data_IF_015175836227
#
_entry.id   IF_015175836227
#
_cell.length_a   1.000
_cell.length_b   1.000
_cell.length_c   1.000
_cell.angle_alpha   90.00
_cell.angle_beta   90.00
_cell.angle_gamma   90.00
#
_symmetry.space_group_name_H-M   'P 1'
#
loop_
_entity.id
_entity.type
_entity.pdbx_description
1 polymer ?
#
# COMPACT_ATOMS: atom_id res chain seq x y z
N UNK A 1 -3.15 -53.97 -38.11
CA UNK A 1 -4.85 -54.75 -38.87
C UNK A 1 -5.64 -53.92 -38.15
N UNK A 2 -6.99 -53.94 -38.59
CA UNK A 2 -7.46 -53.24 -39.55
C UNK A 2 -8.60 -52.32 -39.34
N UNK A 3 -8.38 -50.63 -39.47
CA UNK A 3 -9.66 -50.06 -40.75
C UNK A 3 -11.14 -50.32 -40.26
N UNK A 4 -11.44 -49.73 -40.94
CA UNK A 4 -12.86 -49.19 -39.93
C UNK A 4 -14.35 -49.03 -40.55
N UNK A 5 -15.72 -48.06 -39.78
CA UNK A 5 -16.49 -48.50 -40.20
C UNK A 5 -17.23 -46.88 -40.83
N UNK A 6 -17.18 -46.98 -42.41
CA UNK A 6 -18.05 -46.15 -43.18
C UNK A 6 -19.61 -46.57 -42.76
N UNK A 7 -20.21 -45.51 -42.83
CA UNK A 7 -21.79 -45.67 -43.79
C UNK A 7 -22.20 -44.68 -42.99
N UNK A 8 -23.44 -43.43 -43.59
CA UNK A 8 -23.64 -43.33 -45.02
C UNK A 8 -24.36 -42.62 -45.16
N UNK A 9 -24.45 -41.88 -46.28
CA UNK A 9 -25.72 -41.10 -47.24
C UNK A 9 -26.98 -40.72 -46.24
N UNK A 10 -27.33 -39.69 -46.29
CA UNK A 10 -28.56 -39.33 -47.11
C UNK A 10 -28.99 -37.96 -47.41
N UNK A 11 -29.03 -37.70 -48.29
CA UNK A 11 -29.37 -36.81 -49.03
C UNK A 11 -30.73 -36.69 -49.45
N UNK A 12 -31.27 -35.68 -49.15
CA UNK A 12 -32.98 -35.47 -49.80
C UNK A 12 -32.76 -33.78 -49.96
N UNK A 13 -32.91 -33.46 -51.04
CA UNK A 13 -33.61 -32.34 -52.01
C UNK A 13 -34.69 -31.67 -51.78
N UNK A 14 -35.07 -30.34 -51.53
CA UNK A 14 -36.07 -29.83 -52.00
C UNK A 14 -36.14 -28.53 -51.89
N UNK A 15 -36.01 -27.29 -52.30
CA UNK A 15 -36.91 -26.57 -53.03
C UNK A 15 -38.38 -25.90 -52.62
N UNK A 16 -38.09 -24.78 -52.85
CA UNK A 16 -38.32 -23.50 -53.81
C UNK A 16 -38.63 -22.36 -53.29
N UNK A 17 -38.19 -21.14 -54.17
CA UNK A 17 -38.96 -19.62 -54.62
C UNK A 17 -39.27 -18.63 -53.31
N UNK A 18 -38.71 -17.63 -53.13
CA UNK A 18 -38.86 -16.25 -52.57
C UNK A 18 -38.31 -15.75 -53.20
N UNK A 19 -38.80 -14.72 -53.83
CA UNK A 19 -37.83 -13.38 -54.46
C UNK A 19 -39.01 -11.74 -53.58
N UNK A 20 -37.59 -11.17 -53.00
CA UNK A 20 -38.39 -9.78 -52.92
C UNK A 20 -36.76 -8.62 -52.42
N UNK A 21 -36.84 -7.89 -53.34
CA UNK A 21 -35.59 -6.85 -52.75
C UNK A 21 -36.10 -5.74 -51.51
N UNK A 22 -34.83 -5.50 -50.85
CA UNK A 22 -35.16 -4.03 -50.46
C UNK A 22 -33.93 -3.79 -49.74
N UNK A 23 -33.49 -2.52 -50.01
CA UNK A 23 -32.07 -1.65 -49.29
C UNK A 23 -32.65 -1.28 -48.01
N UNK A 24 -31.19 -1.15 -47.35
CA UNK A 24 -30.69 -0.19 -46.57
C UNK A 24 -29.25 -0.90 -45.77
N UNK A 25 -27.95 -0.51 -46.33
CA UNK A 25 -27.29 0.60 -45.70
C UNK A 25 -27.05 0.68 -44.38
N UNK A 26 -26.31 0.17 -43.44
CA UNK A 26 -26.06 0.75 -42.14
C UNK A 26 -24.22 0.20 -42.80
N UNK A 27 -23.19 0.81 -43.38
CA UNK A 27 -21.97 1.80 -43.03
C UNK A 27 -21.85 2.65 -42.27
N UNK A 28 -21.29 2.60 -40.81
CA UNK A 28 -20.82 3.58 -40.69
C UNK A 28 -20.09 3.07 -38.89
N UNK A 29 -18.81 2.28 -38.69
CA UNK A 29 -17.87 3.53 -38.27
C UNK A 29 -16.95 4.14 -39.13
N UNK A 30 -17.43 4.73 -40.00
CA UNK A 30 -16.38 5.54 -40.60
C UNK A 30 -15.54 6.56 -40.02
N UNK A 31 -14.56 5.83 -39.52
CA UNK A 31 -13.42 6.88 -38.68
C UNK A 31 -13.24 8.01 -40.26
N UNK A 32 -14.03 8.46 -39.83
CA UNK A 32 -13.27 10.03 -41.12
C UNK A 32 -13.11 11.26 -39.73
N UNK A 33 -11.75 10.76 -39.39
CA UNK A 33 -10.87 12.16 -39.10
C UNK A 33 -11.23 13.48 -38.78
N UNK A 34 -12.12 13.81 -37.54
CA UNK A 34 -11.60 15.37 -36.40
C UNK A 34 -13.04 15.40 -35.77
N UNK A 35 -12.98 14.17 -34.93
CA UNK A 35 -14.02 13.53 -33.86
C UNK A 35 -13.51 14.21 -32.69
N UNK A 36 -14.57 14.67 -31.42
CA UNK A 36 -13.79 14.84 -30.10
C UNK A 36 -13.21 13.93 -29.49
N UNK A 37 -13.44 12.64 -29.78
CA UNK A 37 -12.40 11.61 -29.56
C UNK A 37 -10.83 11.51 -30.04
N UNK A 38 -11.17 11.65 -31.43
CA UNK A 38 -9.83 11.81 -31.72
C UNK A 38 -8.71 12.63 -31.07
N UNK A 39 -9.44 14.00 -31.08
CA UNK A 39 -8.49 15.47 -30.38
C UNK A 39 -8.79 14.98 -29.08
N UNK A 40 -9.47 13.95 -28.38
CA UNK A 40 -9.05 13.70 -27.15
C UNK A 40 -7.88 12.61 -27.26
N UNK A 41 -7.94 11.69 -27.75
CA UNK A 41 -6.67 10.29 -28.13
C UNK A 41 -5.34 11.01 -28.59
N UNK A 42 -5.23 12.53 -29.05
CA UNK A 42 -4.25 13.06 -29.48
C UNK A 42 -3.54 13.89 -28.26
N UNK A 43 -4.50 14.32 -27.50
CA UNK A 43 -4.26 14.77 -25.79
C UNK A 43 -3.50 14.16 -25.08
N UNK A 44 -3.88 12.35 -25.12
CA UNK A 44 -3.08 11.66 -23.95
C UNK A 44 -2.12 10.98 -24.60
N UNK A 45 -2.17 10.93 -26.40
CA UNK A 45 -0.73 10.63 -26.79
C UNK A 45 0.04 11.48 -26.69
N UNK A 46 0.19 13.19 -27.00
CA UNK A 46 0.99 14.02 -26.76
C UNK A 46 1.60 13.92 -24.75
N UNK A 47 0.53 13.67 -23.61
CA UNK A 47 0.65 13.88 -22.54
C UNK A 47 1.83 13.17 -22.22
N UNK A 48 1.12 11.17 -22.74
CA UNK A 48 2.52 9.91 -22.82
C UNK A 48 3.80 10.56 -22.86
N UNK A 49 3.81 11.45 -24.49
CA UNK A 49 5.26 11.20 -24.58
C UNK A 49 5.93 12.37 -24.01
N UNK A 50 5.50 13.18 -23.57
CA UNK A 50 5.79 14.28 -22.14
C UNK A 50 6.87 12.97 -20.87
N UNK A 51 5.76 12.46 -20.76
CA UNK A 51 5.64 11.58 -19.88
C UNK A 51 7.38 10.63 -19.94
N UNK A 52 6.90 9.84 -20.85
CA UNK A 52 8.27 9.36 -21.54
C UNK A 52 9.74 9.82 -21.82
N UNK A 53 9.56 11.26 -22.47
CA UNK A 53 10.91 12.10 -21.99
C UNK A 53 11.08 12.80 -20.94
N UNK A 54 10.28 12.37 -19.43
CA UNK A 54 10.59 13.16 -18.29
C UNK A 54 10.21 14.19 -18.37
N UNK A 55 9.36 14.99 -19.16
CA UNK A 55 9.53 16.30 -19.25
C UNK A 55 8.24 16.48 -17.96
N UNK A 56 7.81 16.38 -16.42
CA UNK A 56 7.03 16.13 -16.06
C UNK A 56 6.45 17.87 -15.81
N UNK A 57 7.41 19.08 -15.93
CA UNK A 57 6.39 20.15 -16.23
C UNK A 57 5.38 20.51 -17.34
N UNK A 58 5.69 19.67 -18.27
CA UNK A 58 5.07 20.10 -19.46
C UNK A 58 3.85 19.00 -19.46
N UNK A 59 4.19 17.97 -19.09
CA UNK A 59 2.51 16.65 -18.53
C UNK A 59 2.06 16.93 -18.03
N UNK A 60 2.16 17.99 -16.62
CA UNK A 60 1.54 18.02 -15.51
C UNK A 60 0.63 19.53 -16.50
N UNK A 61 1.18 20.41 -16.69
CA UNK A 61 0.46 21.47 -17.41
C UNK A 61 -1.00 21.00 -18.28
N UNK A 62 -0.79 19.87 -18.69
CA UNK A 62 -2.21 19.37 -19.44
C UNK A 62 -3.40 18.80 -18.41
N UNK A 63 -2.84 17.97 -17.52
CA UNK A 63 -4.02 17.93 -16.46
C UNK A 63 -4.32 19.11 -15.98
N UNK A 64 -5.68 18.84 -15.69
CA UNK A 64 -7.24 19.58 -14.42
C UNK A 64 -6.20 19.68 -13.12
N UNK A 65 -5.22 18.99 -12.81
CA UNK A 65 -4.33 18.63 -11.24
C UNK A 65 -3.89 19.67 -10.67
N UNK A 66 -3.73 20.27 -10.17
CA UNK A 66 -3.15 21.19 -9.33
C UNK A 66 -2.15 20.55 -8.65
N UNK A 67 -1.07 20.62 -9.20
CA UNK A 67 0.24 20.08 -8.53
C UNK A 67 1.66 20.74 -8.02
N UNK A 68 1.31 20.19 -6.88
CA UNK A 68 2.61 21.44 -5.99
C UNK A 68 3.65 20.93 -6.92
N UNK A 69 4.57 21.70 -6.63
CA UNK A 69 5.93 21.98 -7.26
C UNK A 69 7.07 21.21 -7.36
N UNK A 70 7.14 20.51 -5.72
CA UNK A 70 8.00 19.21 -5.72
C UNK A 70 7.54 17.72 -5.99
N UNK A 71 6.03 17.56 -6.26
CA UNK A 71 6.12 16.64 -7.41
C UNK A 71 5.95 16.40 -8.65
N UNK A 72 6.25 18.16 -9.60
CA UNK A 72 6.29 18.11 -10.43
C UNK A 72 8.17 18.53 -11.21
N UNK A 73 9.15 18.22 -10.23
CA UNK A 73 10.43 18.19 -10.33
C UNK A 73 10.66 17.42 -11.08
N UNK A 74 11.71 17.49 -12.19
CA UNK A 74 12.32 16.88 -13.08
C UNK A 74 13.19 15.74 -12.64
N UNK A 75 14.05 16.27 -11.70
CA UNK A 75 14.86 15.15 -10.98
C UNK A 75 14.06 14.32 -9.90
N UNK A 76 13.24 15.05 -9.23
CA UNK A 76 12.26 13.56 -8.71
C UNK A 76 11.23 12.79 -9.32
N UNK A 77 10.70 13.33 -10.66
CA UNK A 77 10.05 12.24 -11.54
C UNK A 77 11.01 11.51 -12.33
N UNK A 78 12.08 11.76 -12.53
CA UNK A 78 12.93 11.13 -13.66
C UNK A 78 13.46 9.86 -12.31
N UNK A 79 13.76 10.06 -10.96
CA UNK A 79 14.09 9.64 -10.13
C UNK A 79 12.90 8.00 -9.68
N UNK A 80 12.04 8.04 -10.53
CA UNK A 80 11.06 7.18 -10.19
C UNK A 80 11.67 5.96 -10.98
N UNK A 81 11.05 4.66 -10.05
CA UNK A 81 11.95 3.70 -10.83
C UNK A 81 11.61 3.10 -12.38
N UNK A 82 10.67 3.83 -12.58
CA UNK A 82 10.49 3.79 -14.46
C UNK A 82 9.29 4.80 -14.32
N UNK A 83 9.78 5.10 -15.72
CA UNK A 83 8.79 5.87 -16.69
C UNK A 83 8.21 5.40 -17.53
N UNK A 84 6.79 5.87 -17.33
CA UNK A 84 5.80 5.26 -18.97
C UNK A 84 6.56 5.34 -19.92
N UNK A 85 6.36 3.76 -21.42
CA UNK A 85 6.83 4.16 -22.32
C UNK A 85 5.43 3.10 -23.13
N UNK A 86 5.53 3.05 -24.44
CA UNK A 86 4.80 2.56 -25.31
C UNK A 86 3.01 2.37 -24.99
N UNK A 87 2.79 3.42 -24.60
CA UNK A 87 1.54 4.26 -24.35
C UNK A 87 0.42 4.11 -25.58
N UNK A 88 -1.00 3.97 -24.98
CA UNK A 88 -2.06 3.63 -26.02
C UNK A 88 -3.27 3.40 -25.76
N UNK A 89 -3.71 4.03 -26.25
CA UNK A 89 -5.14 4.09 -25.97
C UNK A 89 -5.83 3.14 -26.51
N UNK A 90 -6.71 2.00 -25.68
CA UNK A 90 -6.88 0.44 -26.14
C UNK A 90 -8.72 0.73 -26.15
N UNK A 91 -9.09 0.98 -25.65
CA UNK A 91 -10.94 1.95 -25.21
C UNK A 91 -10.61 3.14 -25.25
N UNK A 92 -12.27 3.84 -25.45
CA UNK A 92 -12.46 5.17 -25.51
C UNK A 92 -14.45 4.65 -25.42
N UNK A 93 -14.62 5.67 -24.65
CA UNK A 93 -16.28 5.95 -24.00
C UNK A 93 -16.23 7.15 -24.04
N UNK A 94 -17.41 7.63 -24.46
CA UNK A 94 -17.96 9.06 -24.43
C UNK A 94 -17.88 9.87 -25.87
N UNK A 95 -19.08 9.83 -26.21
CA UNK A 95 -19.41 10.66 -27.84
C UNK A 95 -20.03 12.09 -27.68
N UNK A 96 -19.95 12.78 -26.44
CA UNK A 96 -19.95 14.30 -26.78
C UNK A 96 -18.37 15.03 -26.54
N UNK A 97 -18.37 16.39 -26.66
CA UNK A 97 -17.70 17.05 -26.99
C UNK A 97 -17.18 17.57 -25.79
N UNK A 98 -17.53 17.14 -24.70
CA UNK A 98 -17.39 17.90 -23.62
C UNK A 98 -16.22 16.73 -22.38
N UNK A 99 -16.65 15.34 -22.46
CA UNK A 99 -15.63 14.75 -21.75
C UNK A 99 -15.81 13.30 -22.25
N UNK A 100 -14.15 13.28 -22.85
CA UNK A 100 -13.97 11.53 -22.99
C UNK A 100 -13.25 10.97 -22.03
N UNK A 101 -13.84 9.34 -21.98
CA UNK A 101 -13.23 8.20 -20.99
C UNK A 101 -12.62 7.19 -21.93
N UNK A 102 -11.00 7.44 -21.78
CA UNK A 102 -9.83 6.55 -22.25
C UNK A 102 -9.17 5.13 -21.22
N UNK A 103 -8.98 4.26 -21.94
CA UNK A 103 -8.31 3.48 -21.30
C UNK A 103 -7.20 3.26 -21.99
N UNK A 104 -5.50 3.59 -21.52
CA UNK A 104 -4.28 3.66 -21.65
C UNK A 104 -3.77 2.62 -21.28
N UNK A 105 -3.01 1.77 -21.96
CA UNK A 105 -2.49 0.34 -21.51
C UNK A 105 -0.92 1.61 -22.26
N UNK A 106 0.00 1.26 -21.04
CA UNK A 106 1.38 1.53 -20.74
C UNK A 106 2.29 0.52 -20.20
N UNK A 107 3.82 0.49 -20.42
CA UNK A 107 4.94 -0.17 -19.88
C UNK A 107 5.19 0.70 -19.11
N UNK A 108 6.05 0.16 -17.78
CA UNK A 108 6.86 0.66 -16.50
C UNK A 108 8.00 -0.49 -16.27
N UNK A 109 7.78 -1.31 -16.50
CA UNK A 109 8.85 -2.08 -16.01
C UNK A 109 8.86 -3.44 -16.79
N UNK A 110 8.44 -4.46 -16.88
CA UNK A 110 8.55 -5.60 -17.69
C UNK A 110 7.08 -5.28 -19.00
N UNK A 111 7.70 -5.67 -20.36
CA UNK A 111 7.20 -5.47 -21.21
C UNK A 111 5.82 -6.16 -21.80
N UNK A 112 6.26 -7.39 -21.15
CA UNK A 112 4.87 -8.61 -21.19
C UNK A 112 3.54 -8.45 -19.92
N UNK A 113 4.21 -7.85 -19.37
CA UNK A 113 3.11 -7.38 -18.02
C UNK A 113 2.52 -5.54 -18.32
N UNK A 114 2.03 -4.73 -19.37
CA UNK A 114 1.59 -3.82 -19.07
C UNK A 114 0.32 -3.50 -18.77
N UNK A 115 0.11 -1.98 -18.00
CA UNK A 115 -0.09 -1.53 -17.07
C UNK A 115 -1.37 -1.03 -17.75
N UNK A 116 -2.26 -0.66 -17.11
CA UNK A 116 -3.79 -0.24 -17.70
C UNK A 116 -4.43 0.30 -16.66
N UNK A 117 -4.34 1.82 -16.98
CA UNK A 117 -5.19 2.88 -16.09
C UNK A 117 -6.20 4.07 -16.98
N UNK A 118 -6.88 3.98 -16.04
CA UNK A 118 -8.60 5.12 -16.96
C UNK A 118 -8.25 6.77 -16.60
N UNK A 119 -7.99 7.18 -17.84
CA UNK A 119 -7.85 8.74 -18.06
C UNK A 119 -9.59 8.87 -18.61
N UNK A 120 -9.27 10.52 -17.90
CA UNK A 120 -10.43 11.60 -18.60
C UNK A 120 -10.04 12.73 -18.85
N UNK A 121 -10.22 13.00 -20.44
CA UNK A 121 -9.93 14.21 -20.96
C UNK A 121 -11.43 14.97 -20.96
N UNK A 122 -11.24 16.55 -20.62
CA UNK A 122 -12.15 17.50 -20.47
C UNK A 122 -12.39 18.42 -21.12
N UNK A 123 -13.06 19.23 -22.37
CA UNK A 123 -13.20 20.21 -22.88
C UNK A 123 -14.21 21.28 -21.88
N UNK A 124 -12.74 22.32 -21.88
CA UNK A 124 -13.42 23.22 -20.61
C UNK A 124 -12.76 24.66 -21.32
N UNK A 125 -13.65 25.47 -22.34
CA UNK A 125 -13.61 26.62 -22.77
C UNK A 125 -12.74 26.43 -23.55
N UNK A 126 -12.67 25.48 -24.55
CA UNK A 126 -11.43 25.66 -25.82
C UNK A 126 -10.44 24.58 -25.50
N UNK A 127 -9.89 24.25 -24.21
CA UNK A 127 -8.91 23.45 -23.82
C UNK A 127 -8.90 22.08 -23.37
N UNK A 128 -8.61 21.01 -23.52
CA UNK A 128 -8.67 19.64 -23.26
C UNK A 128 -7.53 19.27 -21.69
N UNK A 129 -8.16 18.84 -20.84
CA UNK A 129 -7.12 18.77 -20.20
C UNK A 129 -7.61 17.39 -19.10
N UNK A 130 -6.54 16.61 -18.49
CA UNK A 130 -6.55 15.46 -18.49
C UNK A 130 -6.68 14.88 -16.98
N UNK A 131 -7.59 14.43 -16.46
CA UNK A 131 -7.80 13.83 -15.00
C UNK A 131 -7.52 12.27 -14.65
N UNK A 132 -7.42 11.51 -13.55
CA UNK A 132 -8.05 10.49 -13.68
C UNK A 132 -8.91 10.00 -12.14
N UNK A 133 -9.00 8.64 -11.99
CA UNK A 133 -10.07 9.04 -11.05
C UNK A 133 -9.58 8.86 -9.62
N UNK A 134 -8.52 9.21 -8.99
CA UNK A 134 -8.09 9.57 -7.61
C UNK A 134 -6.90 10.33 -8.40
N UNK A 135 -6.77 11.38 -8.19
CA UNK A 135 -5.72 12.65 -9.10
C UNK A 135 -4.88 12.74 -7.89
N UNK A 136 -5.10 11.94 -6.73
CA UNK A 136 -3.47 11.87 -5.26
C UNK A 136 -3.90 10.60 -4.51
N UNK A 137 -2.51 10.22 -4.21
CA UNK A 137 -2.12 8.96 -3.85
C UNK A 137 -2.51 9.09 -2.16
N UNK A 138 -2.99 8.70 -1.59
CA UNK A 138 -3.66 8.78 -0.06
C UNK A 138 -1.96 7.95 0.73
N UNK A 139 -0.55 8.84 1.55
CA UNK A 139 0.14 7.84 2.07
C UNK A 139 0.09 7.95 3.41
N UNK A 140 -0.21 6.43 4.13
CA UNK A 140 -0.83 6.21 5.13
C UNK A 140 0.22 5.49 6.10
N UNK A 141 0.90 5.94 7.29
CA UNK A 141 2.07 5.32 8.07
C UNK A 141 1.28 5.39 9.20
N UNK A 142 0.49 4.48 9.92
CA UNK A 142 -0.23 4.48 10.96
C UNK A 142 0.26 3.25 11.68
N UNK A 143 1.36 3.48 12.87
CA UNK A 143 1.10 2.84 13.98
C UNK A 143 2.71 2.32 13.47
N UNK A 144 3.53 2.69 12.61
CA UNK A 144 5.12 2.64 12.63
C UNK A 144 5.95 3.77 12.76
N UNK A 145 6.89 3.24 13.99
CA UNK A 145 7.83 4.71 14.56
C UNK A 145 8.51 5.52 13.33
N UNK A 146 8.98 4.67 11.90
CA UNK A 146 9.36 4.85 10.95
C UNK A 146 9.02 5.90 9.75
N UNK A 147 9.28 6.21 8.74
CA UNK A 147 8.78 7.16 7.82
C UNK A 147 8.81 6.58 6.22
N UNK A 148 7.98 6.52 5.28
CA UNK A 148 8.11 6.42 4.45
C UNK A 148 8.91 7.41 3.58
N UNK A 149 9.95 6.75 2.39
CA UNK A 149 10.30 7.71 1.68
C UNK A 149 10.21 7.45 0.37
N UNK A 150 9.68 8.11 -0.48
CA UNK A 150 9.19 7.98 -2.03
C UNK A 150 10.48 9.10 -2.75
N UNK A 151 10.73 8.02 -3.68
CA UNK A 151 11.47 8.34 -4.59
C UNK A 151 12.95 8.87 -3.94
N UNK A 152 13.47 8.29 -2.74
CA UNK A 152 14.59 8.54 -2.04
C UNK A 152 14.63 10.14 -1.43
N UNK A 153 13.79 11.13 -1.74
CA UNK A 153 13.36 12.52 -1.55
C UNK A 153 12.22 12.66 -0.55
N UNK A 154 11.05 12.63 -0.84
CA UNK A 154 9.48 12.88 -0.38
C UNK A 154 9.34 11.99 0.83
N UNK A 155 9.62 12.71 2.35
CA UNK A 155 9.09 11.83 3.55
C UNK A 155 7.98 12.08 3.78
N UNK A 156 7.47 11.09 4.31
CA UNK A 156 6.05 10.93 4.64
C UNK A 156 6.05 10.18 6.51
N UNK A 157 6.64 10.96 7.31
CA UNK A 157 6.20 10.26 8.54
C UNK A 157 5.27 9.76 8.89
N UNK A 158 4.97 8.80 10.70
CA UNK A 158 3.88 8.31 11.05
C UNK A 158 3.48 9.63 11.59
N UNK A 159 2.15 9.42 10.72
CA UNK A 159 0.74 10.63 11.64
C UNK A 159 -0.64 9.57 11.54
N UNK A 160 -1.08 10.64 12.31
CA UNK A 160 -2.86 9.77 12.15
C UNK A 160 -3.40 10.44 11.33
N UNK A 161 -3.14 11.42 10.39
CA UNK A 161 -3.87 12.03 9.33
C UNK A 161 -3.24 11.28 7.95
N UNK A 162 -3.74 10.79 7.47
CA UNK A 162 -2.86 10.23 5.82
C UNK A 162 -2.55 11.67 4.96
N UNK A 163 -1.29 11.45 4.86
CA UNK A 163 -0.82 12.48 3.52
C UNK A 163 -1.03 12.24 2.18
N UNK A 164 -0.98 13.15 1.47
CA UNK A 164 -1.12 13.36 -0.09
C UNK A 164 0.03 12.97 -1.18
N UNK A 165 -0.13 12.84 -1.90
CA UNK A 165 1.13 12.63 -2.98
C UNK A 165 0.27 12.86 -4.35
N UNK A 166 0.30 13.76 -4.96
CA UNK A 166 0.13 14.68 -6.78
C UNK A 166 1.09 13.77 -7.42
N UNK A 167 1.08 12.27 -7.49
CA UNK A 167 2.04 11.81 -8.54
C UNK A 167 1.69 11.95 -10.15
N UNK A 168 2.39 11.96 -10.85
CA UNK A 168 2.04 11.64 -12.09
C UNK A 168 1.90 10.40 -12.89
N UNK A 169 1.85 9.92 -13.43
CA UNK A 169 2.44 8.62 -14.27
C UNK A 169 3.40 8.18 -14.01
N UNK A 170 3.65 6.79 -13.57
CA UNK A 170 5.43 6.39 -13.74
C UNK A 170 5.03 4.92 -12.11
N UNK A 171 6.47 4.46 -12.13
CA UNK A 171 6.37 3.70 -11.11
C UNK A 171 7.54 3.94 -10.48
N UNK A 172 6.93 4.29 -9.13
CA UNK A 172 7.58 4.48 -7.74
C UNK A 172 8.30 4.27 -6.94
N UNK A 173 9.19 4.57 -6.64
CA UNK A 173 9.95 3.30 -5.30
C UNK A 173 9.90 3.98 -3.71
N UNK A 174 9.35 3.17 -3.00
CA UNK A 174 9.01 3.45 -1.65
C UNK A 174 10.05 2.34 -0.83
N UNK A 175 10.46 3.27 0.15
CA UNK A 175 11.22 2.87 0.93
C UNK A 175 10.89 3.20 2.31
N UNK A 176 10.51 2.02 3.39
CA UNK A 176 10.38 2.11 4.88
C UNK A 176 11.51 2.62 5.44
N UNK A 177 11.57 3.59 5.99
CA UNK A 177 13.27 3.92 7.02
C UNK A 177 12.77 4.47 8.29
N UNK A 178 13.27 3.41 9.40
CA UNK A 178 13.27 3.57 10.62
C UNK A 178 14.67 3.37 11.33
N UNK A 179 14.90 4.70 11.49
CA UNK A 179 16.23 5.20 12.18
C UNK A 179 16.59 4.39 13.43
N UNK A 180 15.21 3.85 14.00
CA UNK A 180 15.87 3.40 15.22
C UNK A 180 16.25 1.69 14.67
N UNK A 181 15.74 0.91 13.69
CA UNK A 181 16.21 -0.19 13.15
C UNK A 181 15.30 -1.22 14.47
N UNK A 182 14.15 -0.87 14.73
CA UNK A 182 13.39 -1.26 15.48
C UNK A 182 12.37 -2.68 14.52
N UNK A 183 11.94 -1.66 13.67
CA UNK A 183 10.47 -2.02 13.15
C UNK A 183 11.48 -2.22 11.64
N UNK A 184 10.24 -2.88 10.42
CA UNK A 184 10.83 -3.52 9.60
C UNK A 184 9.14 -3.68 8.72
N UNK A 185 9.10 -3.59 7.52
CA UNK A 185 8.18 -4.21 6.74
C UNK A 185 7.47 -5.57 6.05
N UNK A 186 8.99 -6.79 6.68
CA UNK A 186 9.10 -7.68 6.15
C UNK A 186 9.54 -8.43 7.23
N UNK A 187 9.65 -9.84 7.35
CA UNK A 187 10.53 -10.71 8.23
C UNK A 187 12.02 -10.39 7.88
N UNK A 188 12.15 -10.86 7.06
CA UNK A 188 13.60 -10.77 6.15
C UNK A 188 14.41 -9.22 5.84
N UNK A 189 13.87 -8.32 6.66
CA UNK A 189 14.35 -7.31 6.32
C UNK A 189 14.43 -5.99 5.23
N UNK A 190 13.38 -6.74 4.47
CA UNK A 190 13.11 -5.84 3.07
C UNK A 190 12.11 -4.66 3.59
N UNK A 191 12.66 -3.51 3.04
CA UNK A 191 11.89 -2.53 3.06
C UNK A 191 11.26 -1.52 1.89
N UNK A 192 11.99 -2.35 1.35
CA UNK A 192 11.70 -1.49 -0.29
C UNK A 192 10.59 -2.20 -0.98
N UNK A 193 9.94 -1.51 -1.66
CA UNK A 193 8.71 -2.09 -2.48
C UNK A 193 8.66 -0.45 -3.88
N UNK A 194 7.64 -0.71 -4.90
CA UNK A 194 7.19 0.01 -5.59
C UNK A 194 5.87 0.15 -5.83
N UNK A 195 5.25 1.07 -6.30
CA UNK A 195 3.67 1.48 -6.82
C UNK A 195 4.29 2.27 -7.37
N UNK A 196 3.26 1.52 -8.61
CA UNK A 196 2.63 2.19 -10.11
C UNK A 196 1.56 3.25 -9.58
N UNK A 197 1.21 4.05 -10.16
CA UNK A 197 0.38 5.26 -9.82
C UNK A 197 -0.04 6.01 -11.49
N UNK A 198 -1.09 6.23 -11.94
CA UNK A 198 -2.27 6.21 -11.63
C UNK A 198 -2.63 4.30 -12.21
N UNK A 199 -3.47 3.52 -11.13
CA UNK A 199 -3.98 2.40 -11.87
C UNK A 199 -5.45 1.89 -11.35
N UNK A 200 -5.88 1.38 -12.23
CA UNK A 200 -7.37 1.13 -12.36
C UNK A 200 -7.77 -0.27 -11.31
N UNK A 201 -6.72 -1.20 -11.30
CA UNK A 201 -6.73 -2.23 -10.54
C UNK A 201 -4.92 -2.25 -9.95
N UNK A 202 -4.98 -3.03 -8.97
CA UNK A 202 -3.45 -3.75 -8.20
C UNK A 202 -2.47 -5.00 -8.92
N UNK A 203 -1.80 -4.66 -9.47
CA UNK A 203 -0.97 -5.85 -9.97
C UNK A 203 -1.50 -7.41 -9.20
N UNK A 204 -1.76 -8.45 -9.56
CA UNK A 204 -2.14 -9.47 -8.51
C UNK A 204 -0.65 -10.05 -8.56
N UNK A 205 0.45 -9.52 -8.80
CA UNK A 205 2.26 -10.21 -8.57
C UNK A 205 2.61 -9.28 -8.22
N UNK A 206 1.99 -8.15 -8.06
CA UNK A 206 3.42 -6.76 -7.11
C UNK A 206 4.16 -7.59 -5.97
N UNK A 207 5.06 -7.72 -6.17
CA UNK A 207 5.73 -8.19 -5.06
C UNK A 207 6.06 -6.71 -3.73
N UNK A 208 4.99 -7.18 -2.84
CA UNK A 208 4.81 -6.16 -2.04
C UNK A 208 5.45 -7.01 -0.74
N UNK A 209 5.84 -6.12 0.44
CA UNK A 209 5.71 -6.65 1.65
C UNK A 209 4.79 -6.86 2.74
N UNK A 210 4.82 -7.62 3.65
CA UNK A 210 3.64 -8.39 4.04
C UNK A 210 2.74 -7.33 5.20
N UNK A 211 3.61 -5.94 5.38
CA UNK A 211 3.01 -4.94 5.97
C UNK A 211 2.78 -3.81 4.67
N UNK A 212 2.60 -3.87 3.81
CA UNK A 212 2.39 -3.24 2.73
C UNK A 212 1.05 -3.90 1.96
N UNK A 213 -0.12 -2.46 2.22
CA UNK A 213 -1.33 -2.35 1.45
C UNK A 213 -1.21 -1.49 0.73
N UNK A 214 -1.30 -1.85 -1.11
CA UNK A 214 -1.63 -1.14 -2.27
C UNK A 214 -3.09 -1.13 -2.53
N UNK A 215 -3.83 0.35 -2.85
CA UNK A 215 -5.27 0.40 -3.27
C UNK A 215 -4.93 1.61 -4.27
N UNK A 216 -6.36 1.49 -5.34
CA UNK A 216 -5.81 2.34 -6.21
C UNK A 216 -6.66 4.10 -5.83
N UNK A 217 -6.66 4.35 -4.28
CA UNK A 217 -6.28 5.50 -4.01
C UNK A 217 -5.43 5.54 -2.46
N UNK A 218 -4.66 4.50 -2.36
CA UNK A 218 -3.54 4.67 -0.75
C UNK A 218 -3.12 3.50 -0.75
N UNK A 219 -1.22 4.06 -0.13
CA UNK A 219 -0.48 2.90 0.13
C UNK A 219 -0.63 2.92 1.90
N UNK A 220 -0.55 2.20 2.24
CA UNK A 220 -0.78 1.91 3.69
C UNK A 220 0.57 0.90 4.33
N UNK A 221 0.85 1.47 5.79
CA UNK A 221 1.94 0.53 6.09
C UNK A 221 1.72 0.60 7.58
N UNK A 222 2.09 -0.98 8.19
CA UNK A 222 2.16 -1.30 9.76
C UNK A 222 3.07 -2.03 9.56
N UNK A 223 4.75 -1.33 10.07
CA UNK A 223 5.27 -2.08 10.19
C UNK A 223 5.05 -3.33 11.35
N UNK A 224 6.08 -4.58 11.53
CA UNK A 224 6.78 -4.99 12.52
C UNK A 224 7.41 -4.83 13.47
N UNK A 225 7.46 -5.09 14.47
CA UNK A 225 8.74 -4.66 15.72
C UNK A 225 9.37 -6.42 15.25
N UNK A 226 10.88 -6.05 15.18
CA UNK A 226 11.35 -7.22 14.80
C UNK A 226 11.99 -8.12 16.07
N UNK A 227 11.81 -9.41 15.77
CA UNK A 227 11.43 -10.33 17.28
C UNK A 227 12.41 -10.38 17.65
N UNK A 228 13.63 -9.84 17.61
CA UNK A 228 14.77 -10.23 18.51
C UNK A 228 14.72 -8.86 19.76
N UNK A 229 14.05 -7.88 18.84
CA UNK A 229 13.18 -6.72 19.69
C UNK A 229 12.50 -7.65 21.07
N UNK A 230 11.19 -8.38 20.36
CA UNK A 230 10.44 -8.74 21.53
C UNK A 230 10.68 -9.51 22.48
N UNK A 231 11.83 -11.06 21.89
CA UNK A 231 12.63 -11.05 22.85
C UNK A 231 13.84 -10.97 24.09
N UNK A 232 14.05 -9.97 23.19
CA UNK A 232 14.73 -8.74 24.65
C UNK A 232 14.63 -8.05 25.47
N UNK A 233 13.33 -7.96 24.92
CA UNK A 233 11.97 -7.02 25.96
C UNK A 233 11.74 -8.04 27.01
N UNK A 234 11.32 -9.35 26.25
CA UNK A 234 10.47 -10.50 27.10
C UNK A 234 11.61 -10.88 28.32
N UNK A 235 12.71 -11.14 28.01
CA UNK A 235 13.86 -11.49 29.17
C UNK A 235 13.52 -10.58 29.99
N UNK A 236 13.70 -8.95 29.68
CA UNK A 236 13.90 -7.87 30.73
C UNK A 236 12.75 -7.91 31.33
N UNK A 237 11.34 -7.74 30.94
CA UNK A 237 10.35 -8.31 31.58
C UNK A 237 9.85 -9.35 32.70
N UNK A 238 11.03 -10.67 32.08
CA UNK A 238 11.20 -11.90 32.93
C UNK A 238 11.83 -11.38 34.37
N UNK A 239 12.64 -10.81 33.84
CA UNK A 239 14.07 -10.05 35.24
C UNK A 239 13.23 -9.53 35.88
N UNK A 240 12.46 -8.36 35.67
CA UNK A 240 11.76 -7.78 36.69
C UNK A 240 10.38 -8.71 37.37
N UNK A 241 9.79 -9.26 36.70
CA UNK A 241 9.17 -10.37 37.89
C UNK A 241 9.59 -11.65 38.53
N UNK A 242 11.25 -11.73 38.14
CA UNK A 242 11.45 -12.33 39.32
C UNK A 242 12.18 -11.62 40.51
N UNK A 243 12.63 -10.29 40.09
CA UNK A 243 12.86 -9.53 40.91
C UNK A 243 11.81 -8.63 42.02
N UNK A 244 10.66 -8.58 41.68
CA UNK A 244 9.27 -8.43 42.40
C UNK A 244 8.56 -9.07 43.04
N UNK A 245 9.19 -10.74 42.59
CA UNK A 245 9.28 -11.76 43.45
C UNK A 245 9.95 -12.14 45.12
N UNK A 246 11.66 -11.45 44.25
CA UNK A 246 12.47 -11.27 45.59
C UNK A 246 12.28 -9.99 46.47
N UNK A 247 11.43 -8.94 45.93
CA UNK A 247 10.86 -8.21 46.70
C UNK A 247 9.55 -8.16 47.10
N UNK A 248 9.22 -9.10 47.32
CA UNK A 248 7.95 -9.63 48.36
C UNK A 248 6.82 -8.99 47.52
N UNK A 249 7.27 -8.88 46.36
CA UNK A 249 5.21 -8.45 45.69
C UNK A 249 5.03 -6.61 45.88
N UNK A 250 6.23 -6.15 46.79
CA UNK A 250 6.20 -4.72 47.29
C UNK A 250 7.01 -3.54 46.91
N UNK A 251 8.58 -4.49 45.75
CA UNK A 251 9.17 -3.13 45.66
C UNK A 251 9.35 -2.89 44.55
N UNK A 252 10.34 -1.94 43.85
CA UNK A 252 10.25 -1.01 42.68
C UNK A 252 10.15 -1.80 40.97
N UNK A 253 10.64 -2.86 41.05
CA UNK A 253 10.58 -4.05 39.91
C UNK A 253 8.89 -4.42 39.76
N UNK A 254 8.13 -4.53 40.70
CA UNK A 254 6.58 -4.82 40.70
C UNK A 254 5.99 -3.78 39.40
N UNK A 255 5.03 -4.39 39.10
CA UNK A 255 4.06 -3.29 38.19
C UNK A 255 3.19 -2.63 39.75
N UNK A 256 2.71 -1.39 38.98
CA UNK A 256 2.37 -0.33 40.08
C UNK A 256 0.50 -0.92 40.65
N UNK A 257 -0.18 -2.01 40.23
CA UNK A 257 -1.02 -2.16 40.11
C UNK A 257 -0.42 -3.46 41.40
N UNK A 258 0.24 -4.20 41.29
CA UNK A 258 0.93 -4.89 42.39
C UNK A 258 1.07 -4.36 43.45
N UNK A 259 1.60 -3.39 43.48
CA UNK A 259 2.00 -2.87 44.89
C UNK A 259 1.13 -1.85 45.51
N UNK A 260 -0.17 -1.22 44.63
CA UNK A 260 -0.98 -0.92 45.37
C UNK A 260 -2.03 -1.80 45.95
N UNK A 261 -2.07 -2.92 45.69
CA UNK A 261 -3.09 -4.09 46.39
C UNK A 261 -2.49 -4.62 47.72
N UNK A 262 -1.23 -3.97 48.15
CA UNK A 262 -0.30 -3.95 49.27
C UNK A 262 -1.14 -5.28 50.05
N UNK A 263 -0.63 -6.87 49.93
CA UNK A 263 -0.69 -7.76 50.11
C UNK A 263 0.56 -7.73 50.86
N UNK A 264 0.64 -8.53 52.27
CA UNK A 264 2.27 -9.19 51.75
C UNK A 264 2.60 -10.62 51.66
N UNK A 265 3.22 -11.05 50.68
CA UNK A 265 3.39 -12.62 50.18
C UNK A 265 4.32 -13.01 51.22
N UNK A 266 3.38 -14.67 51.62
CA UNK A 266 3.93 -15.41 52.77
C UNK A 266 4.88 -16.09 52.01
N UNK A 267 4.82 -17.01 50.77
CA UNK A 267 5.43 -18.09 50.13
C UNK A 267 6.09 -17.38 48.87
N UNK A 268 7.27 -16.91 48.41
CA UNK A 268 7.61 -16.93 47.21
C UNK A 268 7.58 -17.96 46.23
N UNK A 269 7.36 -19.40 46.52
CA UNK A 269 7.19 -19.94 45.77
C UNK A 269 6.01 -20.70 45.72
N UNK A 270 5.22 -20.00 45.40
CA UNK A 270 3.63 -20.04 44.90
C UNK A 270 3.39 -19.07 44.12
N UNK A 271 4.29 -18.06 43.93
CA UNK A 271 3.70 -17.19 42.51
C UNK A 271 3.91 -17.64 41.56
N UNK A 272 2.52 -17.10 40.69
CA UNK A 272 2.19 -17.75 39.43
C UNK A 272 1.84 -16.30 38.86
N UNK A 273 2.76 -15.90 37.55
CA UNK A 273 2.60 -15.61 36.54
C UNK A 273 1.71 -15.99 35.59
N UNK A 274 0.86 -15.61 34.89
CA UNK A 274 -0.20 -16.20 33.90
C UNK A 274 -0.22 -15.37 32.61
N UNK A 275 0.22 -15.46 31.39
CA UNK A 275 0.33 -14.13 30.75
C UNK A 275 -1.48 -14.18 29.95
N UNK A 276 -1.69 -12.79 29.84
CA UNK A 276 -2.49 -12.50 29.49
C UNK A 276 -2.92 -12.10 27.97
N UNK A 277 -3.83 -12.54 27.26
CA UNK A 277 -3.81 -12.07 26.12
C UNK A 277 -4.33 -10.28 25.59
N UNK A 278 -4.13 -9.77 24.88
CA UNK A 278 -4.57 -8.26 24.68
C UNK A 278 -3.78 -6.97 24.66
N UNK A 279 -2.39 -7.38 24.99
CA UNK A 279 -1.23 -6.42 25.84
C UNK A 279 0.37 -6.84 24.16
N UNK A 280 0.68 -5.94 23.77
CA UNK A 280 1.70 -6.35 22.59
C UNK A 280 2.31 -4.76 22.44
N UNK A 281 2.73 -4.46 20.70
CA UNK A 281 3.58 -3.81 20.58
C UNK A 281 2.58 -2.28 19.50
N UNK A 282 3.17 -1.30 19.90
CA UNK A 282 2.33 -0.05 19.28
C UNK A 282 3.11 0.63 18.92
N UNK A 283 3.33 1.45 17.84
CA UNK A 283 4.31 2.86 17.60
C UNK A 283 3.31 4.24 17.70
N UNK A 284 3.50 4.99 18.82
CA UNK A 284 2.91 6.08 19.17
C UNK A 284 4.09 7.36 18.60
N UNK A 285 3.87 8.35 18.14
CA UNK A 285 4.79 9.46 18.30
C UNK A 285 6.16 9.15 17.98
N UNK A 286 6.27 8.22 16.97
CA UNK A 286 8.16 8.03 16.78
C UNK A 286 8.62 7.16 17.56
N UNK A 287 7.45 6.39 18.76
CA UNK A 287 7.93 5.25 19.95
C UNK A 287 7.35 4.08 19.38
N UNK A 288 8.03 3.08 20.17
CA UNK A 288 7.88 2.03 20.22
C UNK A 288 7.40 1.77 21.69
N UNK A 289 5.96 1.57 21.68
CA UNK A 289 5.29 0.96 23.25
C UNK A 289 5.32 -0.19 23.31
N UNK A 290 5.66 -1.23 24.22
CA UNK A 290 5.64 -2.29 24.36
C UNK A 290 4.77 -2.26 26.06
N UNK A 291 3.85 -3.46 25.56
CA UNK A 291 2.76 -3.80 27.19
C UNK A 291 2.54 -5.82 26.69
N UNK A 292 2.91 -5.61 28.37
CA UNK A 292 2.60 -7.29 28.66
C UNK A 292 1.99 -7.26 30.40
N UNK A 293 0.80 -8.10 30.12
CA UNK A 293 -0.37 -8.20 31.02
C UNK A 293 -0.17 -9.90 31.55
N UNK A 294 -0.57 -9.97 32.87
CA UNK A 294 0.00 -11.34 33.17
C UNK A 294 -1.24 -11.28 34.60
N UNK A 295 -2.17 -12.15 34.75
CA UNK A 295 -3.03 -12.66 36.38
C UNK A 295 -1.55 -13.01 37.11
N UNK A 296 -1.74 -12.78 38.10
CA UNK A 296 -1.01 -12.88 39.17
C UNK A 296 -2.06 -13.49 40.24
N UNK A 297 -1.02 -14.67 40.66
CA UNK A 297 -1.55 -15.60 42.00
C UNK A 297 -0.40 -16.05 43.02
N UNK A 298 -1.06 -15.83 43.98
CA UNK A 298 0.28 -16.34 45.07
C UNK A 298 -0.77 -16.28 46.67
N UNK A 299 -0.01 -17.34 47.19
CA UNK A 299 -0.40 -17.82 48.29
C UNK A 299 -1.79 -18.30 48.53
N UNK A 300 -2.10 -18.80 47.34
CA UNK A 300 -3.46 -19.60 47.10
C UNK A 300 -4.96 -18.72 46.25
N UNK A 301 -4.63 -17.55 46.04
CA UNK A 301 -5.50 -16.77 45.65
C UNK A 301 -5.29 -15.78 44.38
N UNK A 302 -6.12 -14.80 44.30
CA UNK A 302 -5.43 -14.12 42.32
C UNK A 302 -5.61 -12.67 42.97
N UNK A 303 -4.64 -11.79 42.33
CA UNK A 303 -4.58 -10.46 42.34
C UNK A 303 -6.05 -10.20 41.27
N UNK A 304 -6.51 -9.07 42.06
CA UNK A 304 -8.08 -8.14 41.19
C UNK A 304 -8.00 -8.11 40.09
N UNK A 305 -6.59 -6.95 39.91
CA UNK A 305 -5.90 -6.53 38.51
C UNK A 305 -4.65 -6.57 38.19
N UNK A 306 -5.26 -7.27 36.07
CA UNK A 306 -4.01 -8.22 35.73
C UNK A 306 -2.47 -6.50 36.42
N UNK A 307 -1.20 -7.59 36.29
CA UNK A 307 -0.11 -6.77 36.64
C UNK A 307 0.30 -6.58 35.35
N UNK A 308 0.57 -5.13 34.50
CA UNK A 308 0.98 -4.76 33.50
C UNK A 308 2.34 -4.36 33.78
N UNK A 309 3.02 -4.81 32.49
CA UNK A 309 4.56 -4.22 32.91
C UNK A 309 4.01 -3.30 31.37
N UNK A 310 4.37 -1.75 31.56
CA UNK A 310 4.43 -0.99 29.98
C UNK A 310 5.47 0.11 30.36
N UNK A 311 5.61 -0.12 29.44
CA UNK A 311 7.29 1.20 28.72
C UNK A 311 7.51 1.00 26.94
N UNK A 312 8.61 2.07 27.09
CA UNK A 312 9.45 2.09 25.51
C UNK A 312 10.32 1.01 25.30
N UNK A 313 10.29 1.05 24.03
CA UNK A 313 11.58 0.40 23.89
C UNK A 313 12.59 0.88 23.18
N UNK A 314 13.89 1.21 22.94
CA UNK A 314 14.71 1.93 22.41
C UNK A 314 16.03 0.56 22.13
N UNK A 315 16.52 0.56 20.86
CA UNK A 315 17.80 0.36 20.44
C UNK A 315 18.86 1.06 20.01
N UNK A 316 20.20 0.79 20.78
CA UNK A 316 21.16 2.37 21.04
C UNK A 316 22.24 1.68 19.42
N UNK A 317 23.12 2.10 19.35
CA UNK A 317 24.01 2.41 18.02
C UNK A 317 24.78 1.08 18.40
N UNK A 318 24.55 0.01 19.43
CA UNK A 318 25.26 -1.28 19.23
C UNK A 318 24.30 -2.47 19.11
N UNK A 319 23.16 -1.43 18.62
CA UNK A 319 22.03 -2.85 18.90
C UNK A 319 21.40 -3.72 20.27
N UNK A 320 21.72 -2.59 21.40
CA UNK A 320 21.31 -2.93 22.66
C UNK A 320 20.37 -2.40 22.79
N UNK A 321 19.14 -3.28 23.04
CA UNK A 321 17.36 -3.08 23.31
C UNK A 321 17.64 -2.82 24.93
N UNK A 322 16.98 -1.92 25.15
CA UNK A 322 16.43 -1.70 26.48
C UNK A 322 14.75 -1.10 26.66
N UNK A 323 14.09 -1.71 27.68
CA UNK A 323 12.92 -1.31 27.80
C UNK A 323 12.93 -0.79 29.21
N UNK A 324 12.00 0.74 29.06
CA UNK A 324 11.97 1.38 30.06
C UNK A 324 10.42 1.98 30.29
N UNK A 325 10.62 1.24 31.57
CA UNK A 325 9.10 1.03 32.07
C UNK A 325 8.93 2.67 32.71
N UNK A 326 7.58 2.52 31.87
CA UNK A 326 6.51 4.16 32.38
C UNK A 326 5.99 4.25 34.04
#
# INVERSE_FOLDING_TARGET
>A
MPSPRFRAFAAFALAALGAAALASCTASADTSGNGPTEASVAVLDEFFAHLENGESTDAAAMTSIDFPAEFIDEDFYAASAALPSDAKVVDVKGSDEHTVTAIVEYVLDDPDQPMTATFKVKNTDGERLISWSDERLAVINVGSPGRLVLNGEMEYPMSADAELAFLLPALYEFTYDDPTGITQLDPDGTNEFTVAWPMDDQPSDADLPDRVNVSTANVSVVAYVEADVTDAVDAQIDELMAACVAERLAGPSCPASVVEYDRPLVDPSTVEWLREPGYGVSGTDGVVEYSKGFTLRADGDSYPTPAVYEGTVTRDAAGVVTFTRK
#
